data_IF_140841088499
#
_entry.id   IF_140841088499
#
_cell.length_a   1.000
_cell.length_b   1.000
_cell.length_c   1.000
_cell.angle_alpha   90.00
_cell.angle_beta   90.00
_cell.angle_gamma   90.00
#
_symmetry.space_group_name_H-M   'P 1'
#
loop_
_entity.id
_entity.type
_entity.pdbx_description
1 polymer ?
#
# COMPACT_ATOMS: atom_id res chain seq x y z
N UNK A 1 -3.26 5.10 10.31
CA UNK A 1 -1.88 4.59 10.28
C UNK A 1 -1.81 3.68 9.67
N UNK A 2 -2.92 2.83 8.73
CA UNK A 2 -2.32 1.73 8.04
C UNK A 2 -1.94 1.56 6.71
N UNK A 3 -2.27 3.34 5.74
CA UNK A 3 -2.24 3.60 4.89
C UNK A 3 -0.46 3.86 4.67
N UNK A 4 -0.09 4.46 5.70
CA UNK A 4 1.03 4.95 5.34
C UNK A 4 1.98 3.73 5.81
N UNK A 5 1.69 3.01 6.22
CA UNK A 5 2.45 1.93 6.92
C UNK A 5 2.51 0.67 5.48
N UNK A 6 1.33 0.54 4.64
CA UNK A 6 1.07 -0.24 3.22
C UNK A 6 2.15 0.13 2.28
N UNK A 7 2.26 2.04 2.08
CA UNK A 7 2.92 2.37 1.16
C UNK A 7 4.07 1.87 1.69
N UNK A 8 5.09 1.62 2.75
CA UNK A 8 6.15 1.45 2.71
C UNK A 8 6.10 0.38 2.80
N UNK A 9 5.29 -0.43 2.84
CA UNK A 9 5.30 -2.34 2.80
C UNK A 9 5.37 -2.51 0.66
N UNK A 10 4.84 -1.52 0.18
CA UNK A 10 5.07 -1.60 -1.19
C UNK A 10 6.34 -1.23 -1.75
N UNK A 11 6.58 -0.31 -1.02
CA UNK A 11 8.31 0.14 -1.58
C UNK A 11 9.34 -0.65 -1.09
N UNK A 12 8.91 -1.49 0.27
CA UNK A 12 10.00 -2.56 0.46
C UNK A 12 9.73 -3.94 -0.59
N UNK A 13 9.46 -3.96 -1.31
CA UNK A 13 9.34 -4.76 -2.36
C UNK A 13 8.85 -6.57 -2.03
N UNK A 14 9.18 -6.78 -0.61
CA UNK A 14 8.78 -7.81 -0.32
C UNK A 14 7.47 -8.74 -0.44
N UNK A 15 6.40 -8.11 -0.42
CA UNK A 15 5.00 -8.29 -0.35
C UNK A 15 4.48 -7.72 -1.06
N UNK A 16 3.51 -8.99 -1.69
CA UNK A 16 2.43 -8.51 -2.77
C UNK A 16 1.38 -7.48 -2.26
N UNK A 17 0.36 -7.01 -3.32
CA UNK A 17 -0.28 -5.75 -2.70
C UNK A 17 -1.40 -6.39 -2.10
N UNK A 18 -1.52 -7.85 -2.67
CA UNK A 18 -3.33 -8.97 -1.61
C UNK A 18 -2.37 -8.97 -0.59
N UNK A 19 -1.27 -8.90 0.19
CA UNK A 19 -0.64 -9.38 1.16
C UNK A 19 -0.86 -8.05 2.27
N UNK A 20 0.12 -7.32 1.64
CA UNK A 20 -0.06 -5.81 2.29
C UNK A 20 -1.81 -5.63 2.68
N UNK A 21 -2.50 -5.45 1.93
CA UNK A 21 -3.88 -5.41 2.15
C UNK A 21 -4.48 -6.02 3.27
N UNK A 22 -4.33 -7.23 3.22
CA UNK A 22 -4.56 -8.14 4.48
C UNK A 22 -4.34 -8.06 5.60
N UNK A 23 -2.63 -7.43 5.65
CA UNK A 23 -2.72 -6.62 6.92
C UNK A 23 -2.39 -5.78 7.44
N UNK A 24 -2.73 -4.79 6.27
CA UNK A 24 -2.67 -3.33 6.51
C UNK A 24 -4.27 -2.85 6.75
N UNK A 25 -5.52 -3.69 6.53
CA UNK A 25 -6.48 -3.49 6.60
C UNK A 25 -7.04 -2.36 5.21
N UNK A 26 -6.60 -2.07 4.26
CA UNK A 26 -6.45 -1.30 3.38
C UNK A 26 -7.11 -1.51 2.13
N UNK A 27 -7.69 -1.10 1.51
CA UNK A 27 -8.19 -1.44 0.36
C UNK A 27 -7.11 -1.15 -1.01
N UNK A 28 -7.15 -2.24 -1.86
CA UNK A 28 -6.30 -2.45 -3.24
C UNK A 28 -6.35 -0.77 -3.74
N UNK A 29 -7.63 -0.44 -3.69
CA UNK A 29 -7.87 0.57 -5.04
C UNK A 29 -7.23 2.35 -4.30
N UNK A 30 -7.82 2.22 -2.42
CA UNK A 30 -6.77 3.09 -1.73
C UNK A 30 -5.46 3.75 -1.49
N UNK A 31 -5.05 1.82 -1.78
CA UNK A 31 -3.37 2.05 -2.16
C UNK A 31 -2.92 2.41 -3.27
N UNK A 32 -3.39 2.18 -4.97
CA UNK A 32 -3.40 2.47 -5.57
C UNK A 32 -3.15 4.06 -5.82
N UNK A 33 -4.24 4.74 -5.17
CA UNK A 33 -4.77 6.15 -5.29
C UNK A 33 -3.49 7.17 -4.64
N UNK A 34 -3.08 6.71 -3.63
CA UNK A 34 -1.68 6.50 -3.28
C UNK A 34 -0.68 6.97 -3.83
N UNK A 35 -0.27 5.33 -3.86
CA UNK A 35 0.67 5.41 -4.93
C UNK A 35 0.84 6.33 -5.95
N UNK A 36 0.05 7.00 -6.79
CA UNK A 36 -0.17 7.23 -7.85
C UNK A 36 0.01 9.33 -7.52
N UNK A 37 -0.39 9.48 -6.56
CA UNK A 37 -0.33 10.85 -5.26
C UNK A 37 0.77 11.13 -5.41
N UNK A 38 1.83 9.85 -5.00
CA UNK A 38 3.28 9.88 -4.68
C UNK A 38 4.08 9.67 -6.10
N UNK A 39 3.72 9.56 -7.01
CA UNK A 39 4.70 9.32 -8.33
C UNK A 39 4.49 11.12 -8.93
N UNK A 40 3.43 11.65 -8.70
CA UNK A 40 3.43 12.77 -9.55
C UNK A 40 3.80 14.20 -8.82
#
# INVERSE_FOLDING_TARGET
AGMNYAVKLYKEGNMTVNQICEITNVSRASLYRKLSEVNN
#
